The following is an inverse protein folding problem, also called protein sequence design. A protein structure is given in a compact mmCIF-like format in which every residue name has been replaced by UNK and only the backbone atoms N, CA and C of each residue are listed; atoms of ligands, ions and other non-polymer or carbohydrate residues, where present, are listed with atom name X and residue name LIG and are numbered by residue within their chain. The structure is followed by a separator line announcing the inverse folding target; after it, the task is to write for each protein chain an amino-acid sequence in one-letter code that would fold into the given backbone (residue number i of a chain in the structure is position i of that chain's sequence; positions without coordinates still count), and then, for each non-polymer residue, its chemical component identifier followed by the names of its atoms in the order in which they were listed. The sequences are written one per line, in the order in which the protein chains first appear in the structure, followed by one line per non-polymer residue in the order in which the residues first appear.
data_IF_571173616766
#
_entry.id   IF_571173616766
#
_cell.length_a   1.000
_cell.length_b   1.000
_cell.length_c   1.000
_cell.angle_alpha   90.00
_cell.angle_beta   90.00
_cell.angle_gamma   90.00
#
_symmetry.space_group_name_H-M   'P 1'
#
loop_
_entity.id
_entity.type
_entity.pdbx_description
1 polymer ?
#
# COMPACT_ATOMS: atom_id res chain seq x y z
N UNK A 1 14.47 7.21 -4.36
CA UNK A 1 14.64 7.82 -5.48
C UNK A 1 13.24 8.29 -6.36
N UNK A 2 12.78 9.39 -5.18
CA UNK A 2 11.23 9.97 -5.39
C UNK A 2 11.47 11.08 -6.38
N UNK A 3 11.07 10.73 -7.88
CA UNK A 3 10.82 12.05 -9.13
C UNK A 3 9.68 12.12 -9.56
N UNK A 4 8.72 13.20 -9.32
CA UNK A 4 7.59 14.22 -9.27
C UNK A 4 6.34 13.09 -9.89
N UNK A 5 6.39 12.04 -10.75
CA UNK A 5 5.13 11.44 -11.12
C UNK A 5 4.46 10.61 -10.26
N UNK A 6 5.37 10.06 -9.92
CA UNK A 6 4.66 8.69 -8.80
C UNK A 6 3.97 9.50 -7.35
N UNK A 7 4.32 10.87 -7.41
CA UNK A 7 3.82 11.27 -6.01
C UNK A 7 2.60 11.64 -6.74
N UNK A 8 2.26 12.35 -7.83
CA UNK A 8 0.43 12.30 -8.49
C UNK A 8 -0.16 10.91 -8.66
N UNK A 9 0.62 9.79 -8.83
CA UNK A 9 -0.24 8.69 -8.79
C UNK A 9 -0.43 7.95 -7.37
N UNK A 10 0.32 8.47 -6.74
CA UNK A 10 0.28 7.38 -5.16
C UNK A 10 -0.94 8.56 -4.58
N UNK A 11 -1.03 10.26 -4.74
CA UNK A 11 -1.55 10.84 -4.34
C UNK A 11 -3.41 10.58 -4.81
N UNK A 12 -3.60 10.16 -6.29
CA UNK A 12 -4.71 9.84 -6.76
C UNK A 12 -4.94 8.65 -6.19
N UNK A 13 -4.43 7.53 -5.66
CA UNK A 13 -4.28 6.44 -5.52
C UNK A 13 -4.66 6.45 -4.03
N UNK A 14 -4.04 7.29 -2.86
CA UNK A 14 -4.24 7.66 -1.60
C UNK A 14 -6.09 8.06 -1.83
N UNK A 15 -6.09 9.21 -2.57
CA UNK A 15 -7.23 9.52 -2.65
C UNK A 15 -8.30 8.69 -2.64
N UNK A 16 -8.16 7.48 -3.82
CA UNK A 16 -9.27 6.21 -3.64
C UNK A 16 -9.85 5.29 -2.84
N UNK A 17 -8.10 5.12 -2.13
CA UNK A 17 -8.24 4.42 -0.77
C UNK A 17 -9.01 5.11 0.13
N UNK A 18 -9.10 6.42 0.32
CA UNK A 18 -9.64 7.24 1.50
C UNK A 18 -10.95 7.17 1.21
N UNK A 19 -12.04 7.65 0.01
CA UNK A 19 -12.66 6.96 -0.81
C UNK A 19 -13.59 6.12 -0.12
N UNK A 20 -12.70 4.90 -0.78
CA UNK A 20 -13.18 3.74 -0.22
C UNK A 20 -13.66 3.48 1.63
N UNK A 21 -12.42 3.41 1.75
CA UNK A 21 -12.33 3.48 3.20
C UNK A 21 -13.60 4.68 4.08
N UNK A 22 -13.52 5.38 3.80
CA UNK A 22 -14.26 6.46 3.99
C UNK A 22 -16.33 6.06 3.80
N UNK A 23 -16.32 5.07 3.03
CA UNK A 23 -17.79 4.70 2.35
C UNK A 23 -18.20 3.84 3.98
N UNK A 24 -16.94 2.62 3.51
CA UNK A 24 -16.66 0.96 4.36
C UNK A 24 -17.20 1.60 5.73
N UNK A 25 -16.62 2.93 6.50
CA UNK A 25 -16.55 3.45 8.07
C UNK A 25 -17.60 4.12 8.03
N UNK A 26 -18.58 4.80 6.53
CA UNK A 26 -20.03 5.00 6.95
C UNK A 26 -21.01 4.06 7.11
N UNK A 27 -20.90 3.04 6.21
CA UNK A 27 -21.68 1.47 6.13
C UNK A 27 -21.57 0.68 7.68
N UNK A 28 -20.35 0.82 7.65
CA UNK A 28 -19.79 -0.05 8.86
C UNK A 28 -18.85 0.76 9.67
N UNK A 29 -19.53 1.23 11.05
CA UNK A 29 -18.70 2.08 11.56
C UNK A 29 -17.90 0.90 13.12
N UNK A 30 -16.96 1.29 13.13
CA UNK A 30 -15.79 0.07 13.70
C UNK A 30 -15.44 -0.90 13.10
N UNK A 31 -15.73 -1.38 12.11
CA UNK A 31 -14.88 -2.05 11.09
C UNK A 31 -13.42 -1.91 10.54
N UNK A 32 -13.32 -0.61 10.48
CA UNK A 32 -11.85 -0.06 10.46
C UNK A 32 -11.22 -0.02 11.70
N UNK A 33 -9.28 0.24 11.78
CA UNK A 33 -9.40 0.23 13.45
C UNK A 33 -8.85 1.84 13.02
N UNK A 34 -9.80 2.50 12.22
CA UNK A 34 -9.06 4.32 12.50
C UNK A 34 -10.36 4.96 12.44
N UNK A 35 -10.33 6.27 12.37
CA UNK A 35 -11.86 7.21 12.40
C UNK A 35 -11.61 8.02 10.90
N UNK A 36 -12.22 8.46 10.97
CA UNK A 36 -12.54 9.52 9.66
C UNK A 36 -11.86 10.80 9.80
N UNK A 37 -10.88 11.02 10.72
CA UNK A 37 -10.15 12.56 10.76
C UNK A 37 -8.67 11.69 10.73
N UNK A 38 -8.52 10.63 11.49
CA UNK A 38 -7.05 10.33 11.23
C UNK A 38 -7.13 9.43 9.51
N UNK A 39 -8.14 9.47 8.85
CA UNK A 39 -7.88 8.74 7.49
C UNK A 39 -7.89 9.90 6.98
N UNK A 40 -8.63 11.09 7.17
CA UNK A 40 -8.39 12.53 6.34
C UNK A 40 -7.06 13.32 6.30
N UNK A 41 -6.15 13.08 7.81
CA UNK A 41 -4.93 13.79 7.79
C UNK A 41 -3.83 12.63 7.24
N UNK A 42 -4.05 11.44 6.20
CA UNK A 42 -3.27 10.93 6.28
C UNK A 42 -2.42 11.66 4.44
N UNK A 43 -1.13 11.11 4.08
CA UNK A 43 -1.20 12.10 3.01
C UNK A 43 0.11 11.17 2.14
N UNK A 44 0.58 9.90 2.37
CA UNK A 44 0.96 8.88 1.84
C UNK A 44 0.56 7.64 2.23
N UNK A 45 0.59 6.90 0.98
CA UNK A 45 -0.29 5.41 0.87
C UNK A 45 0.72 4.54 2.05
N UNK A 46 1.99 4.82 2.38
CA UNK A 46 2.70 4.40 3.58
C UNK A 46 1.49 4.37 4.95
N UNK A 47 1.33 5.39 5.12
CA UNK A 47 0.43 5.60 6.45
C UNK A 47 -0.73 5.13 6.55
N UNK A 48 -1.48 5.03 5.18
CA UNK A 48 -2.70 4.19 4.82
C UNK A 48 -2.41 2.74 5.16
N UNK A 49 -1.32 2.34 4.85
CA UNK A 49 -1.06 0.70 4.95
C UNK A 49 -0.94 0.44 6.36
N UNK A 50 0.47 1.28 7.02
CA UNK A 50 0.44 0.58 8.00
C UNK A 50 -1.00 0.87 9.56
N UNK A 51 -1.95 1.94 9.08
CA UNK A 51 -2.64 2.30 10.19
C UNK A 51 -4.20 1.48 9.58
N UNK A 52 -4.33 1.06 8.54
CA UNK A 52 -5.68 0.33 8.40
C UNK A 52 -5.27 -1.20 7.39
N UNK A 53 -4.40 -0.89 6.10
CA UNK A 53 -3.67 -2.47 5.68
C UNK A 53 -3.31 -3.57 6.96
N UNK A 54 -2.22 -3.06 7.06
CA UNK A 54 -1.52 -3.88 8.39
C UNK A 54 -2.20 -4.46 9.54
N UNK A 55 -3.12 -3.34 10.10
CA UNK A 55 -3.55 -3.55 11.12
C UNK A 55 -5.06 -4.83 11.07
N UNK A 56 -5.55 -4.90 9.40
CA UNK A 56 -6.58 -5.43 9.22
C UNK A 56 -6.01 -6.79 8.75
N UNK A 57 -4.80 -6.86 8.33
CA UNK A 57 -4.52 -8.30 8.39
C UNK A 57 -3.24 -8.71 9.60
N UNK A 58 -3.62 -8.24 10.40
CA UNK A 58 -2.79 -8.90 11.29
C UNK A 58 -1.10 -8.32 11.50
N UNK A 59 -0.51 -7.82 10.53
CA UNK A 59 0.82 -7.49 10.34
C UNK A 59 1.03 -6.17 11.37
N UNK A 60 2.38 -6.37 11.76
CA UNK A 60 2.66 -5.06 12.74
C UNK A 60 3.02 -3.82 12.52
N UNK A 61 3.12 -3.53 11.18
CA UNK A 61 3.18 -2.48 10.53
C UNK A 61 3.40 -2.06 9.42
N UNK A 62 3.15 -1.62 8.50
CA UNK A 62 3.45 -1.32 6.97
C UNK A 62 4.99 -2.11 6.31
N UNK A 63 5.98 -1.82 7.00
CA UNK A 63 7.29 -2.56 6.79
C UNK A 63 7.10 -3.97 7.00
N UNK A 64 6.29 -4.44 8.07
CA UNK A 64 6.56 -5.92 8.37
C UNK A 64 5.64 -6.47 6.84
N UNK A 65 4.43 -5.78 6.89
CA UNK A 65 3.30 -5.98 5.80
C UNK A 65 4.50 -6.38 4.39
N UNK A 66 4.97 -5.14 4.19
CA UNK A 66 5.70 -5.10 2.67
C UNK A 66 7.07 -6.16 2.46
N UNK A 67 7.33 -6.47 3.67
CA UNK A 67 8.78 -7.51 3.96
C UNK A 67 8.21 -8.79 4.25
N UNK A 68 6.80 -9.38 4.08
CA UNK A 68 6.16 -10.65 4.08
C UNK A 68 5.64 -10.75 2.75
N UNK A 69 4.73 -9.62 2.25
CA UNK A 69 4.55 -9.37 0.86
C UNK A 69 5.34 -9.33 -0.12
N UNK A 70 6.52 -8.89 -0.17
CA UNK A 70 7.19 -8.50 -1.28
C UNK A 70 8.10 -9.85 -1.76
N UNK A 71 7.97 -10.12 -2.84
CA UNK A 71 8.64 -11.02 -3.88
C UNK A 71 10.09 -11.02 -3.56
N UNK A 72 11.10 -9.70 -3.28
CA UNK A 72 12.13 -9.28 -3.32
C UNK A 72 12.70 -11.05 -2.75
N UNK A 73 12.86 -11.28 -1.75
CA UNK A 73 13.62 -12.95 -1.00
C UNK A 73 12.96 -14.01 -1.83
N UNK A 74 12.11 -13.72 -2.63
CA UNK A 74 11.51 -14.99 -3.37
C UNK A 74 12.87 -15.23 -4.71
N UNK A 75 12.81 -14.46 -5.20
CA UNK A 75 13.98 -14.04 -6.51
C UNK A 75 14.61 -15.11 -6.40
N UNK A 76 15.83 -14.60 -5.86
CA UNK A 76 16.77 -15.59 -5.46
C UNK A 76 16.74 -17.67 -5.00
N UNK A 77 15.48 -17.41 -4.91
CA UNK A 77 15.20 -18.49 -5.15
C UNK A 77 14.15 -19.63 -6.40
N UNK A 78 14.26 -18.43 -7.10
CA UNK A 78 13.82 -18.76 -8.56
C UNK A 78 14.99 -19.74 -9.19
N UNK A 79 14.80 -21.24 -9.63
CA UNK A 79 15.60 -21.95 -10.13
C UNK A 79 15.57 -22.32 -11.78
N UNK A 80 14.43 -21.55 -12.31
CA UNK A 80 14.19 -21.59 -13.42
C UNK A 80 14.53 -20.63 -14.34
N UNK A 81 15.06 -20.63 -15.55
CA UNK A 81 15.23 -18.93 -16.00
C UNK A 81 13.40 -18.60 -16.22
N UNK A 82 13.78 -16.94 -16.24
CA UNK A 82 12.51 -16.65 -15.64
C UNK A 82 13.17 -14.79 -16.45
N UNK A 83 11.67 -14.80 -16.98
CA UNK A 83 11.79 -13.50 -17.24
C UNK A 83 10.84 -12.33 -16.54
N UNK A 84 11.49 -11.29 -16.47
CA UNK A 84 10.34 -10.26 -15.62
C UNK A 84 10.16 -9.11 -16.29
N UNK A 85 9.04 -8.82 -16.86
CA UNK A 85 8.55 -7.47 -18.00
C UNK A 85 8.09 -6.29 -16.51
N UNK A 86 8.56 -5.43 -16.83
CA UNK A 86 7.78 -4.05 -16.04
C UNK A 86 7.51 -3.00 -16.78
N UNK A 87 6.68 -2.38 -17.06
CA UNK A 87 6.54 -0.82 -17.81
C UNK A 87 7.15 0.21 -16.87
N UNK A 88 7.55 0.65 -18.53
CA UNK A 88 9.10 2.06 -17.70
C UNK A 88 8.16 3.07 -16.93
N UNK A 89 6.64 2.99 -17.26
CA UNK A 89 6.10 3.92 -16.62
C UNK A 89 4.96 3.65 -15.24
N UNK A 90 5.56 2.48 -15.31
CA UNK A 90 4.62 2.42 -13.46
C UNK A 90 4.99 2.27 -12.27
N UNK A 91 4.14 3.57 -11.62
CA UNK A 91 5.01 4.29 -10.48
C UNK A 91 5.14 3.25 -9.25
N UNK A 92 4.59 2.16 -9.55
CA UNK A 92 4.42 0.91 -8.32
C UNK A 92 5.46 -0.03 -8.38
N UNK A 93 6.76 0.56 -7.69
CA UNK A 93 7.36 -0.61 -7.67
C UNK A 93 7.05 -1.37 -6.22
N UNK A 94 6.69 -2.34 -6.00
CA UNK A 94 6.28 -3.26 -4.97
C UNK A 94 7.18 -4.65 -4.98
N UNK A 95 8.63 -3.96 -5.29
CA UNK A 95 9.59 -4.93 -4.69
C UNK A 95 10.84 -4.40 -3.81
N UNK A 96 10.81 -3.83 -2.95
CA UNK A 96 11.42 -3.90 -1.63
C UNK A 96 11.49 -4.70 -0.58
#
# INVERSE_FOLDING_TARGET
MDKGFSRVYQRYLLNLLKANASRKLAAYPGSLPVNLAQLKSMRRIREFDDLITAKIHGFADAIDYYRQCSAMPLLNQIAKPTLIIHAKDDPLWIIM
#
